data_IF_354427303424
#
_entry.id   IF_354427303424
#
_cell.length_a   1.000
_cell.length_b   1.000
_cell.length_c   1.000
_cell.angle_alpha   90.00
_cell.angle_beta   90.00
_cell.angle_gamma   90.00
#
_symmetry.space_group_name_H-M   'P 1'
#
loop_
_entity.id
_entity.type
_entity.pdbx_description
1 polymer ?
#
# COMPACT_ATOMS: atom_id res chain seq x y z
N UNK A 1 -1.56 2.59 -13.93
CA UNK A 1 -3.14 2.97 -14.23
C UNK A 1 -3.66 1.73 -13.20
N UNK A 2 -5.03 2.02 -12.02
CA UNK A 2 -5.69 0.84 -12.21
C UNK A 2 -6.73 0.10 -13.05
N UNK A 3 -6.62 -0.17 -14.01
CA UNK A 3 -7.04 0.08 -14.99
C UNK A 3 -8.72 -1.23 -14.98
N UNK A 4 -8.76 -2.16 -13.63
CA UNK A 4 -9.93 -2.93 -13.93
C UNK A 4 -10.50 -2.38 -12.30
N UNK A 5 -10.66 -0.91 -11.97
CA UNK A 5 -11.57 -0.82 -10.25
C UNK A 5 -10.85 -1.32 -9.47
N UNK A 6 -10.16 -0.62 -8.55
CA UNK A 6 -9.52 -1.39 -7.07
C UNK A 6 -9.36 -0.08 -6.26
N UNK A 7 -9.24 -0.27 -5.11
CA UNK A 7 -9.17 0.85 -4.23
C UNK A 7 -7.81 1.00 -2.77
N UNK A 8 -8.04 1.99 -2.76
CA UNK A 8 -6.97 2.33 -1.77
C UNK A 8 -7.43 1.99 -0.90
N UNK A 9 -7.18 1.65 0.64
CA UNK A 9 -7.52 1.88 1.83
C UNK A 9 -6.35 2.05 2.39
N UNK A 10 -6.97 3.51 3.73
CA UNK A 10 -5.78 4.28 4.71
C UNK A 10 -6.57 4.09 5.30
N UNK A 11 -6.41 3.38 6.54
CA UNK A 11 -7.32 3.44 7.89
C UNK A 11 -6.21 1.93 8.77
N UNK A 12 -7.19 1.44 9.52
CA UNK A 12 -7.18 0.41 10.52
C UNK A 12 -7.47 -0.93 9.60
N UNK A 13 -6.60 -1.73 9.96
CA UNK A 13 -7.14 -3.50 9.65
C UNK A 13 -6.09 -4.28 10.43
N UNK A 14 -6.90 -4.49 11.45
CA UNK A 14 -6.26 -5.35 12.79
C UNK A 14 -5.87 -6.00 12.35
N UNK A 15 -4.69 -6.63 12.85
CA UNK A 15 -4.03 -5.65 14.05
C UNK A 15 -3.36 -4.59 13.77
N UNK A 16 -3.38 -4.08 12.61
CA UNK A 16 -2.69 -2.68 12.16
C UNK A 16 -3.18 -1.78 12.55
N UNK A 17 -2.92 -0.85 13.45
CA UNK A 17 -3.26 0.25 13.74
C UNK A 17 -3.82 1.54 12.55
N UNK A 18 -2.53 1.57 11.58
CA UNK A 18 -2.79 2.29 10.66
C UNK A 18 -1.46 1.76 9.30
N UNK A 19 -2.43 1.19 8.78
CA UNK A 19 -2.21 0.59 7.09
C UNK A 19 -2.35 1.40 5.92
N UNK A 20 -1.65 1.25 4.93
CA UNK A 20 -2.45 2.03 3.33
C UNK A 20 -1.99 0.61 2.21
N UNK A 21 -3.09 0.27 1.84
CA UNK A 21 -3.28 -1.01 1.13
C UNK A 21 -3.60 -0.08 -0.33
N UNK A 22 -2.95 -0.88 -1.29
CA UNK A 22 -3.36 -0.39 -2.88
C UNK A 22 -3.62 -2.24 -3.48
N UNK A 23 -5.02 -2.18 -3.80
CA UNK A 23 -5.70 -3.11 -4.46
C UNK A 23 -6.06 -2.24 -5.72
N UNK A 24 -5.97 -3.76 -6.57
CA UNK A 24 -5.93 -3.50 -8.05
C UNK A 24 -7.16 -4.08 -8.96
N UNK A 25 -8.22 -4.98 -8.16
CA UNK A 25 -9.07 -5.38 -8.20
C UNK A 25 -8.89 -7.09 -8.37
N UNK A 26 -8.03 -7.42 -8.13
CA UNK A 26 -7.73 -8.98 -7.92
C UNK A 26 -7.06 -9.58 -6.86
N UNK A 27 -5.59 -8.15 -6.71
CA UNK A 27 -4.78 -8.76 -5.08
C UNK A 27 -4.11 -7.32 -4.59
N UNK A 28 -3.74 -7.70 -3.42
CA UNK A 28 -3.03 -6.26 -3.15
C UNK A 28 -1.66 -5.83 -3.48
N UNK A 29 -1.36 -4.82 -4.02
CA UNK A 29 0.00 -5.23 -4.83
C UNK A 29 0.83 -4.06 -4.17
N UNK A 30 0.65 -3.61 -2.95
CA UNK A 30 1.29 -2.94 -2.03
C UNK A 30 0.49 -2.45 -0.68
N UNK A 31 0.98 -3.06 0.65
CA UNK A 31 0.72 -3.27 1.90
C UNK A 31 1.93 -2.19 2.64
N UNK A 32 1.38 -1.15 3.28
CA UNK A 32 2.78 -0.38 4.09
C UNK A 32 1.92 0.07 5.59
N UNK A 33 2.78 -0.35 6.58
CA UNK A 33 2.71 0.04 7.89
C UNK A 33 2.74 1.58 8.04
N UNK A 34 2.21 2.28 8.32
CA UNK A 34 2.40 3.81 8.78
C UNK A 34 3.82 3.79 9.62
N UNK A 35 4.69 4.50 9.37
CA UNK A 35 5.64 4.83 10.72
C UNK A 35 5.46 5.88 11.67
N UNK A 36 5.70 5.88 13.05
CA UNK A 36 5.80 6.42 14.02
C UNK A 36 5.14 8.25 13.89
N UNK A 37 6.25 8.21 12.54
CA UNK A 37 6.62 10.13 12.61
C UNK A 37 5.61 10.03 10.83
N UNK A 38 5.73 9.54 10.93
CA UNK A 38 4.93 9.35 9.39
C UNK A 38 3.60 10.13 9.34
N UNK A 39 3.46 10.90 7.95
CA UNK A 39 2.14 11.60 7.66
C UNK A 39 1.70 11.01 6.77
N UNK A 40 0.36 11.42 6.94
CA UNK A 40 -0.25 10.65 5.79
C UNK A 40 -0.03 10.51 4.49
N UNK A 41 0.32 12.12 3.93
CA UNK A 41 0.72 12.48 2.20
C UNK A 41 2.19 11.80 2.38
N UNK A 42 3.15 11.86 3.38
CA UNK A 42 4.24 10.71 3.08
C UNK A 42 3.95 8.96 3.13
N UNK A 43 3.34 8.94 3.68
CA UNK A 43 2.55 7.62 3.67
C UNK A 43 1.94 7.37 2.16
N UNK A 44 0.93 7.97 1.58
CA UNK A 44 0.66 8.18 0.30
C UNK A 44 1.96 8.25 -0.91
N UNK A 45 2.73 8.90 -0.54
CA UNK A 45 3.55 9.08 -1.61
C UNK A 45 4.51 7.50 -1.47
N UNK A 46 4.92 7.14 -0.32
CA UNK A 46 5.87 6.09 -0.27
C UNK A 46 4.43 4.40 -1.06
N UNK A 47 3.25 4.98 -0.69
CA UNK A 47 2.40 3.65 -1.58
C UNK A 47 2.77 3.79 -2.96
N UNK A 48 2.55 5.04 -3.29
CA UNK A 48 2.87 5.45 -4.94
C UNK A 48 4.38 4.73 -5.43
N UNK A 49 4.97 5.26 -4.60
CA UNK A 49 6.24 4.84 -4.93
C UNK A 49 6.81 2.85 -5.03
N UNK A 50 6.03 2.12 -3.84
CA UNK A 50 5.59 0.76 -3.77
C UNK A 50 4.66 0.04 -4.59
N UNK A 51 3.62 1.01 -5.11
CA UNK A 51 2.87 0.73 -6.20
C UNK A 51 3.86 0.40 -7.46
N UNK A 52 4.22 1.42 -7.93
CA UNK A 52 5.18 1.77 -9.57
C UNK A 52 6.61 0.52 -9.37
N UNK A 53 6.82 0.26 -7.81
CA UNK A 53 8.19 -0.52 -7.83
C UNK A 53 7.01 -2.06 -8.20
N UNK A 54 5.96 -2.47 -7.52
CA UNK A 54 5.20 -3.31 -7.99
C UNK A 54 5.08 -3.90 -9.39
N UNK A 55 4.89 -3.03 -9.99
CA UNK A 55 4.50 -2.84 -11.23
C UNK A 55 5.59 -3.53 -12.04
N UNK A 56 6.91 -2.32 -11.32
CA UNK A 56 7.97 -2.82 -12.18
C UNK A 56 8.60 -4.28 -11.90
N UNK A 57 8.86 -4.99 -11.25
CA UNK A 57 9.14 -6.12 -10.42
C UNK A 57 8.18 -7.47 -10.56
N UNK A 58 6.84 -7.16 -10.52
CA UNK A 58 6.35 -7.73 -10.19
C UNK A 58 5.81 -8.68 -9.09
N UNK A 59 6.50 -8.15 -8.25
CA UNK A 59 6.48 -8.89 -6.47
C UNK A 59 5.59 -7.65 -5.77
N UNK A 60 4.76 -8.50 -4.91
CA UNK A 60 3.76 -7.52 -3.84
C UNK A 60 5.17 -6.81 -2.84
N UNK A 61 4.86 -5.50 -2.54
CA UNK A 61 5.58 -4.79 -2.11
C UNK A 61 5.33 -4.79 -0.30
N UNK A 62 5.34 -5.78 0.57
CA UNK A 62 4.87 -5.90 1.99
C UNK A 62 5.77 -5.77 2.61
N UNK A 63 5.53 -4.18 3.79
CA UNK A 63 6.35 -3.61 4.96
C UNK A 63 5.57 -4.13 5.88
N UNK A 64 5.28 -4.98 6.33
CA UNK A 64 3.51 -5.56 6.99
C UNK A 64 4.52 -6.90 7.71
N UNK A 65 4.83 -7.70 6.77
CA UNK A 65 5.24 -9.35 7.34
C UNK A 65 7.04 -9.45 7.70
N UNK A 66 7.68 -8.15 7.34
CA UNK A 66 9.23 -8.38 7.80
C UNK A 66 9.50 -7.93 8.84
#
# INVERSE_FOLDING_TARGET
MIAAGGHILVGRLDPIECAAIAYDGSTAVAMLHRKTAETIPQLLERLDAAVGQAWHTGSVVDDINT
#
